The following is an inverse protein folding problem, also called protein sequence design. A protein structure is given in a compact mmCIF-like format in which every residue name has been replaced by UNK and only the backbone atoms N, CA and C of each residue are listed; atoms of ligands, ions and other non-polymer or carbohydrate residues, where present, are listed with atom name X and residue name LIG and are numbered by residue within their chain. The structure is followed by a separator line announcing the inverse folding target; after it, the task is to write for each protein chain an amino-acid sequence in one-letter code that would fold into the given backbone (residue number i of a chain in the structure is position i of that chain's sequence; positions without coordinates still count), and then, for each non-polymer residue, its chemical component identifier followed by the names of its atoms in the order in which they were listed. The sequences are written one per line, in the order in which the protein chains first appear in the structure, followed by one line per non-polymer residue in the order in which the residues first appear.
data_IF_796761626460
#
_entry.id   IF_796761626460
#
_cell.length_a   1.000
_cell.length_b   1.000
_cell.length_c   1.000
_cell.angle_alpha   90.00
_cell.angle_beta   90.00
_cell.angle_gamma   90.00
#
_symmetry.space_group_name_H-M   'P 1'
#
loop_
_entity.id
_entity.type
_entity.pdbx_description
1 polymer ?
#
# COMPACT_ATOMS: atom_id res chain seq x y z
N UNK A 1 4.21 4.28 6.51
CA UNK A 1 4.32 4.67 7.56
C UNK A 1 3.20 3.57 8.39
N UNK A 2 3.35 3.90 9.77
CA UNK A 2 2.50 2.75 10.52
C UNK A 2 2.50 3.49 12.06
N UNK A 3 1.39 2.62 12.66
CA UNK A 3 0.61 3.92 13.68
C UNK A 3 0.75 2.71 14.95
N UNK A 4 1.11 2.86 16.24
CA UNK A 4 0.84 1.74 17.00
C UNK A 4 0.30 2.63 18.33
N UNK A 5 -1.09 2.40 18.20
CA UNK A 5 -2.07 2.97 19.49
C UNK A 5 -1.74 2.54 20.70
N UNK A 6 -1.15 1.66 20.99
CA UNK A 6 -1.34 1.30 22.35
C UNK A 6 0.10 2.19 23.29
N UNK A 7 0.88 2.50 22.57
CA UNK A 7 2.06 3.31 23.00
C UNK A 7 2.62 4.64 22.34
N UNK A 8 1.27 5.62 21.68
CA UNK A 8 1.23 6.41 20.84
C UNK A 8 2.78 6.52 20.20
N UNK A 9 3.01 6.10 19.43
CA UNK A 9 4.37 5.61 18.30
C UNK A 9 3.44 5.69 17.17
N UNK A 10 4.79 6.95 16.69
CA UNK A 10 4.29 7.35 15.32
C UNK A 10 5.52 6.14 14.43
N UNK A 11 5.71 4.80 13.32
CA UNK A 11 6.80 4.57 12.89
C UNK A 11 6.79 5.59 11.45
N UNK A 12 7.48 5.78 10.73
CA UNK A 12 7.74 6.06 9.46
C UNK A 12 9.20 5.27 8.44
N UNK A 13 8.94 5.27 7.19
CA UNK A 13 9.84 5.39 6.76
C UNK A 13 10.53 6.37 6.51
N UNK A 14 12.06 6.66 5.94
CA UNK A 14 12.65 7.67 5.77
C UNK A 14 13.22 7.10 4.35
N UNK A 15 13.54 7.01 3.33
CA UNK A 15 13.91 6.73 2.21
C UNK A 15 13.45 7.32 0.85
N UNK A 16 14.86 7.46 0.20
CA UNK A 16 14.71 8.15 -1.33
C UNK A 16 14.39 7.26 -2.18
N UNK A 17 14.21 5.88 -2.27
CA UNK A 17 13.57 5.23 -3.07
C UNK A 17 12.39 4.04 -2.26
N UNK A 18 11.35 3.61 -3.39
CA UNK A 18 10.16 3.05 -2.60
C UNK A 18 10.07 1.56 -3.00
N UNK A 19 10.67 0.81 -3.01
CA UNK A 19 11.32 -0.70 -3.53
C UNK A 19 10.91 -1.58 -2.83
N UNK A 20 11.76 -1.84 -1.58
CA UNK A 20 11.67 -2.95 -0.75
C UNK A 20 11.35 -2.05 0.82
N UNK A 21 10.29 -2.77 1.16
CA UNK A 21 9.86 -2.16 2.64
C UNK A 21 10.28 -2.54 4.13
N UNK A 22 11.33 -3.75 3.97
CA UNK A 22 11.92 -3.90 4.77
C UNK A 22 13.37 -3.69 4.80
N UNK A 23 13.59 -2.49 4.05
CA UNK A 23 15.16 -2.10 4.03
C UNK A 23 15.12 -0.47 3.77
N UNK A 24 14.22 -0.24 4.25
CA UNK A 24 13.91 0.95 4.29
C UNK A 24 14.62 1.48 6.14
N UNK A 25 15.42 3.24 6.48
CA UNK A 25 15.51 3.41 7.80
C UNK A 25 14.03 3.80 8.02
N UNK A 26 13.84 3.22 9.66
CA UNK A 26 12.63 3.34 9.89
C UNK A 26 12.81 4.43 11.12
N UNK A 27 12.57 5.08 11.32
CA UNK A 27 12.21 5.81 12.42
C UNK A 27 10.77 5.82 13.06
N UNK A 28 11.34 5.57 14.62
CA UNK A 28 9.70 5.86 15.35
C UNK A 28 10.45 6.51 16.52
N UNK A 29 9.05 7.69 16.21
CA UNK A 29 8.96 8.52 17.19
C UNK A 29 8.08 8.07 18.09
N UNK A 30 8.12 8.34 19.61
CA UNK A 30 6.97 8.25 20.71
C UNK A 30 6.91 9.80 21.05
N UNK A 31 5.65 10.14 20.91
CA UNK A 31 4.75 11.27 20.61
C UNK A 31 5.28 11.92 22.33
N UNK A 32 4.73 11.48 23.05
CA UNK A 32 4.81 11.80 24.76
C UNK A 32 5.79 12.23 24.86
N UNK A 33 7.08 11.49 24.83
CA UNK A 33 8.10 11.60 25.44
C UNK A 33 9.08 12.50 24.19
N UNK A 34 8.60 12.84 22.95
CA UNK A 34 8.97 13.69 22.01
C UNK A 34 10.75 13.10 21.52
N UNK A 35 11.11 11.41 21.88
CA UNK A 35 12.19 10.63 21.49
C UNK A 35 11.99 10.24 19.76
N UNK A 36 12.40 10.39 18.81
CA UNK A 36 13.11 9.96 18.00
C UNK A 36 14.10 8.63 18.18
N UNK A 37 13.86 7.10 17.51
CA UNK A 37 14.77 6.13 17.39
C UNK A 37 15.12 5.45 16.12
N UNK A 38 15.91 5.10 15.47
CA UNK A 38 16.30 4.65 14.45
C UNK A 38 15.69 2.99 14.99
N UNK A 39 14.63 2.56 14.19
CA UNK A 39 14.12 1.14 14.07
C UNK A 39 14.37 0.00 13.26
N UNK A 40 14.47 -1.21 12.99
CA UNK A 40 14.76 -1.78 12.20
C UNK A 40 13.30 -2.55 12.18
N UNK A 41 12.20 -2.92 10.73
CA UNK A 41 11.17 -3.30 10.68
C UNK A 41 11.69 -4.86 11.28
N UNK A 42 10.68 -5.73 12.14
CA UNK A 42 10.71 -7.51 12.66
C UNK A 42 11.19 -8.29 11.57
N UNK A 43 11.35 -8.41 10.52
CA UNK A 43 11.67 -8.76 9.44
C UNK A 43 12.79 -8.44 9.02
N UNK A 44 13.58 -7.43 8.88
CA UNK A 44 14.62 -6.80 8.07
C UNK A 44 15.70 -7.59 7.59
N UNK A 45 15.96 -8.83 9.02
CA UNK A 45 17.26 -9.76 9.23
C UNK A 45 16.97 -10.76 8.03
N UNK A 46 16.09 -11.33 8.51
CA UNK A 46 15.65 -12.24 7.30
C UNK A 46 15.60 -11.79 6.05
N UNK A 47 14.27 -11.12 5.53
CA UNK A 47 14.69 -10.75 4.05
C UNK A 47 15.94 -10.41 3.71
N UNK A 48 16.93 -9.98 4.44
CA UNK A 48 18.04 -10.31 4.11
C UNK A 48 18.88 -11.45 3.72
N UNK A 49 18.41 -12.51 4.85
CA UNK A 49 18.75 -14.13 4.34
C UNK A 49 18.45 -14.40 3.58
N UNK A 50 16.79 -14.05 2.83
CA UNK A 50 16.01 -14.45 1.88
C UNK A 50 17.02 -14.08 0.61
N UNK A 51 17.51 -12.69 0.74
CA UNK A 51 18.12 -12.02 -0.58
C UNK A 51 19.80 -12.88 -0.72
N UNK A 52 20.20 -12.92 -0.07
CA UNK A 52 21.88 -13.86 0.12
C UNK A 52 21.63 -15.01 -0.53
N UNK A 53 20.54 -16.33 0.58
CA UNK A 53 20.28 -17.31 -0.13
C UNK A 53 19.96 -17.07 -1.75
N UNK A 54 19.07 -16.63 -2.21
CA UNK A 54 18.57 -16.64 -3.06
C UNK A 54 20.09 -16.00 -4.70
N UNK A 55 20.89 -15.09 -4.04
CA UNK A 55 21.82 -14.44 -5.21
C UNK A 55 20.98 -13.11 -5.43
N UNK A 56 20.21 -12.95 -4.89
CA UNK A 56 19.37 -11.68 -5.23
C UNK A 56 19.54 -10.47 -4.56
N UNK A 57 20.51 -10.67 -3.68
CA UNK A 57 20.82 -9.48 -2.90
C UNK A 57 21.24 -8.12 -3.76
N UNK A 58 22.19 -8.13 -4.83
CA UNK A 58 22.54 -7.65 -5.36
C UNK A 58 21.01 -6.12 -6.33
N UNK A 59 19.98 -7.85 -6.96
CA UNK A 59 18.65 -7.28 -7.20
C UNK A 59 17.75 -6.65 -6.11
N UNK A 60 17.88 -6.94 -5.45
CA UNK A 60 17.42 -5.92 -4.32
C UNK A 60 17.61 -4.81 -3.61
N UNK A 61 18.76 -4.72 -3.73
CA UNK A 61 19.47 -3.28 -3.26
C UNK A 61 19.94 -2.51 -4.59
N UNK A 62 19.63 -2.85 -5.58
CA UNK A 62 19.56 -1.91 -7.06
C UNK A 62 18.32 -1.35 -7.32
N UNK A 63 18.44 -0.01 -7.37
CA UNK A 63 17.68 0.89 -7.62
C UNK A 63 16.71 0.94 -9.00
N UNK A 64 16.72 -0.41 -9.40
CA UNK A 64 16.42 -0.89 -10.73
C UNK A 64 14.61 -1.15 -10.34
N UNK A 65 13.76 -0.68 -10.74
CA UNK A 65 11.97 -0.91 -10.67
C UNK A 65 11.45 -2.22 -10.53
N UNK A 66 12.23 -3.11 -11.01
CA UNK A 66 11.24 -4.72 -11.21
C UNK A 66 11.62 -5.43 -10.55
N UNK A 67 12.50 -4.88 -9.05
CA UNK A 67 12.18 -6.45 -8.20
C UNK A 67 11.35 -6.01 -6.68
N UNK A 68 10.87 -6.46 -6.32
CA UNK A 68 9.98 -6.73 -5.14
C UNK A 68 10.48 -8.18 -3.92
N UNK A 69 10.43 -7.43 -2.51
CA UNK A 69 10.62 -8.53 -1.88
C UNK A 69 9.69 -8.46 -0.57
N UNK A 70 8.67 -9.06 -0.27
CA UNK A 70 8.11 -8.90 1.07
C UNK A 70 7.93 -10.81 1.42
N UNK A 71 7.74 -10.11 2.95
CA UNK A 71 8.28 -11.43 3.51
C UNK A 71 6.51 -11.95 4.42
N UNK A 72 5.92 -13.25 4.90
CA UNK A 72 4.96 -13.68 5.11
C UNK A 72 5.32 -12.79 7.19
N UNK A 73 3.96 -12.64 7.36
CA UNK A 73 3.47 -11.83 8.85
C UNK A 73 4.97 -12.51 10.09
N UNK A 74 4.97 -14.39 10.02
CA UNK A 74 5.78 -14.89 10.65
C UNK A 74 7.40 -15.32 9.69
N UNK A 75 7.25 -14.51 9.05
CA UNK A 75 8.76 -14.81 8.34
C UNK A 75 9.17 -16.50 7.93
N UNK A 76 8.20 -16.99 7.62
CA UNK A 76 8.00 -18.13 7.03
C UNK A 76 8.53 -18.57 5.63
N UNK A 77 7.35 -17.76 5.13
CA UNK A 77 7.59 -17.77 3.21
C UNK A 77 7.99 -16.46 3.04
N UNK A 78 8.41 -16.22 1.59
CA UNK A 78 8.44 -15.21 1.26
C UNK A 78 7.71 -14.53 0.04
N UNK A 79 7.22 -13.64 -1.12
CA UNK A 79 7.09 -13.58 -2.08
C UNK A 79 8.17 -12.96 -2.89
N UNK A 80 8.75 -12.65 -4.11
CA UNK A 80 9.09 -11.98 -4.77
C UNK A 80 9.20 -11.62 -6.34
N UNK A 81 9.42 -10.33 -6.60
CA UNK A 81 9.49 -10.16 -8.46
C UNK A 81 10.78 -9.80 -8.59
N UNK A 82 11.23 -10.82 -9.91
CA UNK A 82 12.57 -10.50 -10.66
C UNK A 82 11.96 -10.18 -12.34
N UNK A 83 12.61 -9.20 -12.70
CA UNK A 83 11.72 -8.92 -14.01
C UNK A 83 10.49 -9.25 -14.31
N UNK A 84 9.39 -8.77 -13.58
CA UNK A 84 8.30 -9.41 -13.88
C UNK A 84 7.58 -10.92 -13.66
N UNK A 85 8.54 -11.58 -13.35
CA UNK A 85 8.15 -13.06 -12.92
C UNK A 85 7.89 -12.97 -11.06
N UNK A 86 7.14 -13.49 -10.68
CA UNK A 86 6.72 -13.72 -9.64
C UNK A 86 7.45 -15.09 -8.59
N UNK A 87 7.43 -15.01 -7.80
CA UNK A 87 7.91 -16.54 -7.04
C UNK A 87 7.69 -16.29 -5.73
N UNK A 88 7.24 -17.61 -4.99
CA UNK A 88 7.29 -17.87 -3.86
C UNK A 88 8.15 -18.66 -3.34
N UNK A 89 9.16 -18.62 -2.10
CA UNK A 89 9.69 -18.97 -1.31
C UNK A 89 9.15 -19.70 -0.02
N UNK A 90 9.28 -20.89 -0.08
CA UNK A 90 8.77 -21.90 1.57
C UNK A 90 10.07 -21.75 2.63
N UNK A 91 11.11 -22.26 1.98
CA UNK A 91 12.12 -22.59 2.50
C UNK A 91 13.66 -21.54 2.28
N UNK A 92 13.96 -20.82 3.53
CA UNK A 92 14.95 -20.10 3.17
C UNK A 92 16.19 -20.54 3.26
N UNK A 93 16.58 -22.13 3.86
CA UNK A 93 17.59 -23.17 4.28
C UNK A 93 18.43 -23.26 2.96
N UNK A 94 17.01 -23.96 2.16
CA UNK A 94 18.07 -24.30 0.64
C UNK A 94 16.34 -23.61 -0.29
N UNK A 95 16.59 -22.05 -0.39
CA UNK A 95 15.60 -21.84 -1.63
C UNK A 95 15.42 -22.31 -2.68
N UNK A 96 14.29 -22.92 -2.99
CA UNK A 96 13.76 -24.11 -4.49
C UNK A 96 12.80 -22.61 -5.09
N UNK A 97 12.92 -21.36 -5.28
CA UNK A 97 11.90 -20.62 -6.01
C UNK A 97 10.79 -21.21 -6.43
N UNK A 98 9.61 -21.49 -6.53
CA UNK A 98 8.40 -21.91 -7.13
C UNK A 98 7.89 -20.89 -7.85
N UNK A 99 8.21 -20.49 -9.25
CA UNK A 99 7.72 -19.79 -9.92
C UNK A 99 5.94 -19.93 -10.29
N UNK A 100 5.35 -18.54 -9.81
CA UNK A 100 3.95 -18.39 -10.18
C UNK A 100 2.76 -17.54 -11.15
N UNK A 101 3.96 -17.54 -12.05
CA UNK A 101 3.94 -16.83 -13.66
C UNK A 101 4.86 -15.66 -13.76
N UNK A 102 3.81 -15.01 -14.47
CA UNK A 102 4.41 -13.08 -15.15
C UNK A 102 3.47 -12.57 -14.60
N UNK A 103 3.96 -11.20 -14.54
CA UNK A 103 2.95 -9.64 -14.60
C UNK A 103 3.29 -9.20 -16.00
N UNK A 104 2.38 -8.12 -16.64
CA UNK A 104 2.46 -7.35 -17.73
C UNK A 104 3.98 -6.58 -17.78
N UNK A 105 4.78 -6.12 -19.01
CA UNK A 105 5.16 -5.47 -19.26
C UNK A 105 5.15 -3.85 -18.84
N UNK A 106 5.89 -3.56 -18.26
CA UNK A 106 5.65 -2.13 -17.89
C UNK A 106 5.04 -1.92 -16.93
N UNK A 107 5.54 -2.15 -15.62
CA UNK A 107 4.96 -2.05 -14.23
C UNK A 107 5.23 -0.48 -14.00
N UNK A 108 4.55 0.34 -13.46
CA UNK A 108 4.79 1.47 -12.48
C UNK A 108 5.01 1.63 -11.36
N UNK A 109 3.86 0.31 -10.94
CA UNK A 109 3.34 0.11 -9.00
C UNK A 109 3.17 -0.98 -8.93
N UNK A 110 4.00 -1.88 -8.31
CA UNK A 110 3.97 -3.08 -7.85
C UNK A 110 3.43 -2.99 -6.16
N UNK A 111 2.38 -3.64 -5.67
CA UNK A 111 2.25 -4.21 -4.32
C UNK A 111 2.06 -5.27 -3.74
N UNK A 112 2.42 -5.42 -2.78
CA UNK A 112 2.58 -7.26 -2.17
C UNK A 112 2.07 -6.60 -0.86
N UNK A 113 1.17 -7.56 -0.49
CA UNK A 113 0.26 -7.75 0.18
C UNK A 113 -0.43 -8.90 0.86
N UNK A 114 0.28 -9.40 2.74
CA UNK A 114 0.13 -10.50 3.01
C UNK A 114 -1.43 -10.60 4.08
N UNK A 115 -2.43 -11.06 3.23
CA UNK A 115 -3.75 -11.10 4.22
C UNK A 115 -3.32 -12.06 5.38
N UNK A 116 -3.02 -13.43 5.29
CA UNK A 116 -2.34 -14.00 6.46
C UNK A 116 -0.71 -14.76 6.36
N UNK A 117 -0.39 -15.54 6.95
CA UNK A 117 0.85 -16.39 6.51
C UNK A 117 0.83 -17.21 5.55
N UNK A 118 -0.17 -17.68 4.94
CA UNK A 118 -0.02 -18.28 3.51
C UNK A 118 -0.97 -18.17 2.97
N UNK A 119 -1.48 -16.56 2.57
CA UNK A 119 -2.59 -15.83 1.84
C UNK A 119 -1.44 -14.24 1.51
N UNK A 120 -1.46 -14.38 0.34
CA UNK A 120 -0.62 -12.78 -0.33
C UNK A 120 -1.65 -12.43 -1.55
N UNK A 121 -2.12 -11.26 -1.64
CA UNK A 121 -2.20 -10.49 -3.15
C UNK A 121 -1.16 -9.47 -3.43
N UNK A 122 -0.85 -10.04 -4.51
CA UNK A 122 0.02 -8.56 -5.47
C UNK A 122 -1.08 -7.92 -6.54
N UNK A 123 -0.79 -7.00 -6.73
CA UNK A 123 -1.63 -6.00 -7.34
C UNK A 123 -0.28 -5.31 -7.96
N UNK A 124 -0.36 -5.23 -9.48
CA UNK A 124 0.14 -4.66 -10.27
C UNK A 124 -0.43 -3.19 -11.32
N UNK A 125 0.28 -2.20 -11.28
CA UNK A 125 -0.39 -1.57 -12.03
C UNK A 125 0.67 -0.64 -13.25
N UNK A 126 0.33 -0.93 -14.79
CA UNK A 126 1.16 -0.20 -15.69
C UNK A 126 1.84 1.31 -15.82
N UNK A 127 3.07 1.22 -16.03
CA UNK A 127 3.50 2.80 -16.41
C UNK A 127 2.93 3.59 -17.29
N UNK A 128 2.45 3.01 -18.49
CA UNK A 128 1.78 3.21 -19.67
C UNK A 128 0.74 2.37 -20.31
N UNK A 129 -0.62 3.17 -20.17
CA UNK A 129 -1.94 1.90 -20.81
C UNK A 129 -3.04 2.19 -19.40
N UNK A 130 -3.52 0.89 -20.04
CA UNK A 130 -5.20 0.77 -19.08
C UNK A 130 -4.89 -0.18 -18.48
N UNK A 131 -5.22 -0.41 -17.22
CA UNK A 131 -5.56 -1.61 -16.56
C UNK A 131 -4.90 -2.35 -15.48
N UNK A 132 -5.14 -3.10 -14.24
CA UNK A 132 -4.79 -3.67 -13.29
C UNK A 132 -4.94 -5.09 -13.50
N UNK A 133 -3.51 -5.45 -12.43
CA UNK A 133 -3.89 -7.11 -12.35
C UNK A 133 -3.60 -7.20 -10.99
N UNK A 134 -4.27 -8.31 -10.53
CA UNK A 134 -4.11 -8.89 -9.02
C UNK A 134 -3.92 -10.63 -9.41
N UNK A 135 -2.72 -10.86 -8.33
CA UNK A 135 -2.84 -12.19 -8.33
C UNK A 135 -2.64 -12.55 -6.65
N UNK A 136 -4.58 -13.46 -6.51
CA UNK A 136 -4.35 -14.07 -5.04
C UNK A 136 -3.92 -15.36 -5.24
N UNK A 137 -2.65 -15.52 -4.23
CA UNK A 137 -1.68 -16.83 -4.22
C UNK A 137 -1.69 -16.88 -2.61
N UNK A 138 -2.86 -18.33 -2.64
CA UNK A 138 -2.54 -19.06 -1.42
C UNK A 138 -1.05 -20.30 -1.39
N UNK A 139 -0.04 -20.06 -0.75
CA UNK A 139 1.39 -20.51 -0.80
C UNK A 139 1.13 -21.71 -0.19
N UNK A 140 0.47 -22.51 0.57
CA UNK A 140 0.49 -23.62 1.15
C UNK A 140 -0.89 -24.14 0.33
N UNK A 141 -1.01 -24.23 -0.56
CA UNK A 141 -2.05 -25.13 -1.51
C UNK A 141 -2.56 -24.27 -2.75
N UNK A 142 -4.13 -24.32 -3.01
CA UNK A 142 -4.88 -23.84 -4.10
C UNK A 142 -5.43 -22.79 -3.46
N UNK A 143 -4.38 -21.62 -4.00
CA UNK A 143 -5.23 -20.42 -4.76
C UNK A 143 -3.81 -19.82 -5.76
N UNK A 144 -4.52 -19.77 -7.00
CA UNK A 144 -3.62 -19.06 -7.86
C UNK A 144 -5.07 -18.51 -8.77
N UNK A 145 -5.43 -17.24 -8.18
CA UNK A 145 -6.09 -16.64 -9.51
C UNK A 145 -5.62 -14.86 -9.92
N UNK A 146 -5.36 -14.83 -11.51
CA UNK A 146 -5.09 -13.79 -12.13
C UNK A 146 -6.28 -13.19 -12.61
N UNK A 147 -6.87 -11.83 -11.98
CA UNK A 147 -7.30 -11.28 -12.88
C UNK A 147 -7.28 -9.83 -13.51
N UNK A 148 -6.96 -9.90 -14.41
CA UNK A 148 -7.04 -8.50 -14.92
C UNK A 148 -8.04 -7.68 -15.72
N UNK A 149 -8.43 -6.54 -15.54
CA UNK A 149 -9.59 -5.63 -16.13
C UNK A 149 -8.72 -4.43 -16.57
N UNK A 150 -9.13 -4.29 -17.29
CA UNK A 150 -8.93 -2.53 -18.20
C UNK A 150 -9.62 -0.92 -17.12
N UNK A 151 -8.91 -0.53 -17.08
CA UNK A 151 -9.24 0.88 -16.59
C UNK A 151 -8.33 1.87 -16.85
N UNK A 152 -8.10 3.20 -17.69
CA UNK A 152 -7.92 3.99 -18.08
C UNK A 152 -7.03 4.97 -16.46
N UNK A 153 -6.13 5.38 -16.95
CA UNK A 153 -5.24 6.51 -15.53
C UNK A 153 -5.65 6.66 -14.39
N UNK A 154 -4.88 5.37 -13.76
CA UNK A 154 -4.18 4.97 -12.69
C UNK A 154 -3.70 6.81 -11.78
N UNK A 155 -4.11 6.96 -10.60
CA UNK A 155 -3.90 8.02 -10.01
C UNK A 155 -3.01 7.89 -9.05
N UNK A 156 -3.04 6.77 -8.22
CA UNK A 156 -2.85 6.28 -7.29
C UNK A 156 -1.99 4.56 -7.26
N UNK A 157 -1.15 4.65 -6.38
CA UNK A 157 -1.21 3.17 -6.19
C UNK A 157 -1.84 2.79 -5.06
N UNK A 158 -2.50 1.11 -5.78
CA UNK A 158 -4.01 0.41 -5.25
C UNK A 158 -3.16 -0.06 -3.27
N UNK A 159 -4.59 -0.17 -2.71
CA UNK A 159 -4.44 -0.26 -1.38
C UNK A 159 -5.64 -1.60 -1.01
N UNK A 160 -4.90 -2.34 -0.23
CA UNK A 160 -5.58 -3.66 0.24
C UNK A 160 -6.05 -2.92 1.97
N UNK A 161 -7.26 -3.48 2.33
CA UNK A 161 -8.15 -3.71 3.11
C UNK A 161 -8.20 -5.34 3.52
N UNK A 162 -6.99 -5.52 4.57
CA UNK A 162 -6.91 -6.95 5.22
C UNK A 162 -8.05 -7.74 5.73
N UNK A 163 -8.97 -6.71 6.86
CA UNK A 163 -9.88 -7.24 6.99
C UNK A 163 -11.08 -7.77 6.49
N UNK A 164 -11.43 -6.91 5.07
CA UNK A 164 -12.31 -7.34 4.22
C UNK A 164 -11.86 -7.52 3.07
N UNK A 165 -10.52 -8.18 2.78
CA UNK A 165 -9.87 -8.67 2.10
C UNK A 165 -10.26 -8.14 0.48
N UNK A 166 -9.91 -6.59 0.09
CA UNK A 166 -10.77 -5.81 -0.08
C UNK A 166 -9.39 -4.78 -1.03
N UNK A 167 -9.39 -4.74 -2.12
CA UNK A 167 -8.42 -3.81 -3.38
C UNK A 167 -8.94 -2.41 -3.31
N UNK A 168 -8.66 -1.58 -3.23
CA UNK A 168 -9.16 -0.53 -3.55
C UNK A 168 -8.09 0.44 -4.29
N UNK A 169 -9.02 0.89 -5.44
CA UNK A 169 -8.21 1.29 -6.95
C UNK A 169 -8.81 2.87 -7.01
N UNK A 170 -7.79 4.00 -7.24
CA UNK A 170 -8.13 5.29 -7.53
C UNK A 170 -7.50 5.71 -9.10
N UNK A 171 -8.92 5.52 -10.14
CA UNK A 171 -8.42 5.44 -11.43
C UNK A 171 -9.17 6.70 -11.79
N UNK A 172 -8.63 7.63 -12.60
CA UNK A 172 -9.00 9.07 -13.11
C UNK A 172 -9.48 9.98 -12.05
N UNK A 173 -10.96 9.71 -11.71
CA UNK A 173 -12.24 10.51 -11.08
C UNK A 173 -13.36 9.16 -10.38
N UNK A 174 -12.78 8.21 -10.52
CA UNK A 174 -13.28 7.28 -9.89
C UNK A 174 -12.61 6.63 -9.01
N UNK A 175 -13.37 5.92 -7.34
CA UNK A 175 -12.72 5.12 -6.62
C UNK A 175 -13.43 3.37 -7.39
N UNK A 176 -12.11 2.27 -7.71
CA UNK A 176 -12.71 1.27 -7.64
C UNK A 176 -12.83 0.31 -6.40
N UNK A 177 -13.85 -0.51 -5.82
CA UNK A 177 -13.20 -1.66 -4.83
C UNK A 177 -13.28 -2.67 -5.87
N UNK A 178 -12.47 -3.97 -5.24
CA UNK A 178 -12.50 -5.28 -6.10
C UNK A 178 -12.39 -6.19 -4.68
N UNK A 179 -13.02 -7.58 -4.29
CA UNK A 179 -13.04 -8.40 -3.57
C UNK A 179 -12.36 -9.30 -3.82
N UNK A 180 -11.28 -9.43 -3.16
CA UNK A 180 -10.27 -10.72 -3.57
C UNK A 180 -10.94 -11.91 -2.84
N UNK A 181 -12.07 -12.11 -1.74
CA UNK A 181 -12.48 -13.39 -1.88
C UNK A 181 -13.13 -13.74 -2.93
N UNK A 182 -14.44 -12.62 -3.56
CA UNK A 182 -15.22 -13.04 -4.26
C UNK A 182 -14.84 -13.08 -5.77
N UNK A 183 -13.37 -12.87 -6.05
CA UNK A 183 -12.88 -12.43 -7.28
C UNK A 183 -13.63 -11.39 -8.34
N UNK A 184 -14.09 -10.25 -8.08
CA UNK A 184 -15.10 -9.34 -8.13
C UNK A 184 -14.71 -7.91 -8.34
N UNK A 185 -15.35 -7.31 -9.12
CA UNK A 185 -15.44 -5.59 -8.88
C UNK A 185 -16.72 -5.86 -7.68
N UNK A 186 -16.77 -4.73 -6.95
CA UNK A 186 -17.72 -4.71 -5.78
C UNK A 186 -18.67 -3.38 -6.30
N UNK A 187 -17.27 -2.36 -6.18
CA UNK A 187 -17.99 -1.13 -6.49
C UNK A 187 -17.70 -0.40 -7.52
N UNK A 188 -18.15 0.78 -8.15
CA UNK A 188 -17.10 1.91 -9.01
C UNK A 188 -17.82 3.54 -8.42
N UNK A 189 -17.18 3.90 -7.89
CA UNK A 189 -17.76 5.28 -7.60
C UNK A 189 -17.29 6.43 -7.78
N UNK A 190 -18.25 7.13 -8.81
CA UNK A 190 -17.54 8.67 -8.80
C UNK A 190 -17.30 9.64 -8.37
N UNK A 191 -15.78 10.10 -7.95
CA UNK A 191 -16.03 11.34 -7.07
C UNK A 191 -16.18 12.27 -7.68
N UNK A 192 -16.84 13.06 -6.16
CA UNK A 192 -17.01 14.42 -6.97
C UNK A 192 -15.66 15.49 -7.04
N UNK A 193 -14.40 14.85 -7.02
CA UNK A 193 -13.45 15.69 -7.19
C UNK A 193 -12.36 15.76 -8.89
N UNK A 194 -11.53 16.45 -8.95
CA UNK A 194 -10.94 16.85 -10.47
C UNK A 194 -9.60 16.51 -9.98
N UNK A 195 -8.98 16.34 -8.63
CA UNK A 195 -7.54 15.95 -7.96
C UNK A 195 -7.03 15.22 -6.66
N UNK A 196 -7.16 13.93 -6.65
CA UNK A 196 -6.79 13.88 -5.36
C UNK A 196 -5.29 13.56 -5.52
N UNK A 197 -4.38 13.94 -4.20
CA UNK A 197 -3.20 14.00 -4.64
C UNK A 197 -2.60 12.94 -3.78
N UNK A 198 -2.82 11.77 -4.18
CA UNK A 198 -2.15 10.71 -3.87
C UNK A 198 -2.73 10.26 -2.42
N UNK A 199 -3.49 9.07 -1.87
CA UNK A 199 -4.02 8.22 -0.98
C UNK A 199 -3.29 7.55 -0.32
N UNK A 200 -2.70 7.07 0.78
CA UNK A 200 -3.22 6.13 1.53
C UNK A 200 -4.57 5.97 2.60
N UNK A 201 -5.26 5.23 1.69
CA UNK A 201 -6.36 4.94 2.22
C UNK A 201 -6.52 4.16 3.28
N UNK A 202 -6.74 4.95 4.80
CA UNK A 202 -6.61 3.96 5.63
C UNK A 202 -8.25 3.41 5.92
N UNK A 203 -8.04 2.17 6.17
CA UNK A 203 -9.04 1.31 6.64
C UNK A 203 -9.49 0.48 7.90
N UNK A 204 -10.73 1.30 7.92
CA UNK A 204 -11.43 0.54 9.38
C UNK A 204 -12.29 -0.20 8.75
N UNK A 205 -13.21 -1.02 9.41
CA UNK A 205 -13.48 -2.58 8.60
C UNK A 205 -14.70 -1.83 8.02
N UNK A 206 -15.42 -0.85 7.73
CA UNK A 206 -16.53 -0.58 6.39
C UNK A 206 -15.90 0.94 5.95
N UNK A 207 -14.92 1.56 5.84
CA UNK A 207 -14.52 2.36 5.63
C UNK A 207 -13.16 2.93 4.93
N UNK A 208 -13.08 3.33 3.29
CA UNK A 208 -11.79 3.40 2.71
C UNK A 208 -11.80 5.08 3.14
N UNK A 209 -10.39 6.16 3.44
CA UNK A 209 -10.70 6.97 3.53
C UNK A 209 -9.93 7.82 2.44
N UNK A 210 -10.35 8.75 2.20
CA UNK A 210 -9.54 9.37 1.14
C UNK A 210 -9.28 11.24 1.00
N UNK A 211 -8.41 11.87 0.44
CA UNK A 211 -8.49 13.29 0.77
C UNK A 211 -8.03 13.67 -0.65
N UNK A 212 -8.86 14.85 -0.96
CA UNK A 212 -8.98 15.46 -2.10
C UNK A 212 -9.06 16.85 -2.24
N UNK A 213 -9.22 17.64 -3.81
CA UNK A 213 -9.27 19.18 -4.07
C UNK A 213 -10.77 19.20 -3.70
N UNK A 214 -11.53 19.78 -3.41
CA UNK A 214 -12.73 20.49 -3.91
C UNK A 214 -12.60 20.80 -5.64
N UNK A 215 -14.23 20.71 -5.83
CA UNK A 215 -14.10 21.07 -7.42
C UNK A 215 -13.47 22.88 -7.60
N UNK A 216 -13.59 23.36 -6.21
CA UNK A 216 -13.17 25.18 -6.46
C UNK A 216 -11.29 24.71 -6.34
N UNK A 217 -10.41 23.77 -6.09
CA UNK A 217 -9.26 23.82 -5.78
C UNK A 217 -8.87 24.74 -4.99
N UNK A 218 -9.77 25.24 -3.89
CA UNK A 218 -9.06 25.66 -2.39
C UNK A 218 -9.03 25.47 -1.38
N UNK A 219 -10.20 24.33 -0.80
CA UNK A 219 -10.30 23.20 0.19
C UNK A 219 -9.83 22.01 0.12
N UNK A 220 -9.31 21.27 1.04
CA UNK A 220 -8.46 19.55 1.16
C UNK A 220 -10.22 19.33 1.58
N UNK A 221 -10.65 18.45 1.18
CA UNK A 221 -11.60 17.72 1.72
C UNK A 221 -11.53 15.91 1.77
N UNK A 222 -11.57 15.44 3.37
CA UNK A 222 -11.76 14.16 3.49
C UNK A 222 -12.77 13.51 3.17
N UNK A 223 -13.11 12.39 2.33
CA UNK A 223 -14.17 11.34 1.93
C UNK A 223 -14.44 10.96 2.49
N UNK A 224 -14.87 10.02 3.21
CA UNK A 224 -15.17 8.45 3.42
C UNK A 224 -15.69 7.52 2.86
N UNK A 225 -15.45 6.57 1.85
CA UNK A 225 -16.15 5.62 1.51
C UNK A 225 -16.54 4.43 1.90
N UNK A 226 -17.92 4.08 2.39
CA UNK A 226 -18.10 3.37 2.77
C UNK A 226 -18.68 1.80 1.68
N UNK A 227 -17.82 1.01 2.18
CA UNK A 227 -17.64 -0.08 1.36
C UNK A 227 -18.59 -1.37 1.43
N UNK A 228 -19.43 -0.99 2.59
CA UNK A 228 -20.88 -1.56 2.74
C UNK A 228 -21.85 -1.43 2.40
N UNK A 229 -22.23 0.35 1.77
CA UNK A 229 -23.30 0.84 1.19
C UNK A 229 -22.82 1.89 -0.10
N UNK A 230 -21.78 1.15 -0.30
CA UNK A 230 -21.23 1.71 -1.49
C UNK A 230 -21.52 3.08 -1.85
N UNK A 231 -21.16 3.70 -0.80
CA UNK A 231 -21.40 5.41 -0.38
C UNK A 231 -20.14 6.24 -0.22
N UNK A 232 -19.73 7.63 -1.06
CA UNK A 232 -18.95 8.47 -0.87
C UNK A 232 -19.49 9.46 -0.24
N UNK A 233 -19.39 9.58 1.55
CA UNK A 233 -19.78 11.20 2.08
C UNK A 233 -18.46 11.72 2.61
N UNK A 234 -18.65 12.99 2.14
CA UNK A 234 -17.92 14.19 2.47
C UNK A 234 -18.21 14.47 4.15
N UNK A 235 -17.00 13.87 4.86
CA UNK A 235 -16.31 14.12 6.26
C UNK A 235 -16.02 15.15 7.05
N UNK A 236 -14.95 15.67 5.89
CA UNK A 236 -14.62 16.85 6.67
C UNK A 236 -14.03 17.85 5.06
N UNK A 237 -13.95 19.71 5.00
CA UNK A 237 -13.46 20.15 4.34
C UNK A 237 -12.21 20.85 5.26
N UNK A 238 -11.21 21.53 4.94
CA UNK A 238 -10.32 22.05 5.00
C UNK A 238 -9.61 22.88 4.38
N UNK A 239 -9.90 24.57 4.61
CA UNK A 239 -9.30 25.25 4.18
C UNK A 239 -7.78 25.34 4.68
N UNK A 240 -7.24 24.68 3.45
CA UNK A 240 -5.25 24.82 3.66
C UNK A 240 -4.77 25.20 1.79
N UNK A 241 -3.86 25.57 1.78
CA UNK A 241 -3.67 26.10 0.22
C UNK A 241 -2.56 24.68 0.18
N UNK A 242 -3.53 24.12 -0.93
CA UNK A 242 -2.76 22.85 -1.69
C UNK A 242 -0.80 23.13 -1.64
N UNK A 243 -0.49 23.81 -1.82
CA UNK A 243 1.31 23.79 -1.98
C UNK A 243 1.76 23.42 -0.20
N UNK A 244 1.21 23.42 0.59
CA UNK A 244 1.59 23.04 2.15
C UNK A 244 1.06 21.68 2.51
N UNK A 245 0.46 20.79 1.44
CA UNK A 245 -0.27 19.49 1.79
C UNK A 245 0.82 18.57 1.33
N UNK A 246 1.84 17.87 2.13
CA UNK A 246 2.80 16.69 2.39
C UNK A 246 2.19 15.60 1.78
N UNK A 247 1.36 14.92 3.23
CA UNK A 247 1.29 13.73 3.52
C UNK A 247 0.15 13.89 4.86
N UNK A 248 -0.75 12.44 4.83
CA UNK A 248 -1.47 12.55 6.08
C UNK A 248 -1.41 11.05 6.87
N UNK A 249 -1.99 11.02 7.54
CA UNK A 249 -2.04 9.89 8.96
C UNK A 249 -3.11 10.02 9.65
N UNK A 250 -4.29 8.55 9.11
CA UNK A 250 -5.55 8.42 10.02
C UNK A 250 -4.87 7.43 11.06
N UNK A 251 -4.85 7.69 12.36
CA UNK A 251 -4.49 6.55 13.13
C UNK A 251 -6.54 5.87 13.87
N UNK A 252 -6.21 4.63 14.01
CA UNK A 252 -7.13 4.16 14.52
C UNK A 252 -7.53 4.60 15.35
N UNK A 253 -8.98 5.24 16.00
CA UNK A 253 -9.52 6.45 17.00
C UNK A 253 -8.82 7.52 16.87
N UNK A 254 -7.99 8.38 16.20
CA UNK A 254 -7.78 9.54 16.06
C UNK A 254 -7.45 10.03 14.54
N UNK A 255 -7.96 10.93 13.93
CA UNK A 255 -7.52 11.27 12.68
C UNK A 255 -6.80 12.50 13.02
N UNK A 256 -5.21 12.19 11.82
CA UNK A 256 -4.37 13.01 12.17
C UNK A 256 -4.47 13.19 10.88
N UNK A 257 -4.10 14.88 10.84
CA UNK A 257 -3.55 15.16 9.35
C UNK A 257 -2.36 15.89 9.69
N UNK A 258 -1.08 15.90 8.94
CA UNK A 258 0.01 16.26 8.89
C UNK A 258 0.25 17.14 7.55
N UNK A 259 -0.09 18.67 8.29
CA UNK A 259 0.93 19.81 7.19
C UNK A 259 2.12 19.90 7.18
N UNK A 260 2.67 20.12 5.76
CA UNK A 260 4.18 20.58 5.44
C UNK A 260 3.88 21.95 5.26
N UNK A 261 3.85 22.75 6.44
CA UNK A 261 4.03 24.02 6.48
C UNK A 261 5.50 24.53 6.77
N UNK A 262 5.75 25.82 6.80
CA UNK A 262 7.38 25.75 7.14
C UNK A 262 7.15 25.76 8.60
N UNK A 263 5.80 25.31 9.27
CA UNK A 263 6.02 25.13 10.67
C UNK A 263 5.46 23.72 10.72
N UNK A 264 5.63 22.46 11.37
CA UNK A 264 4.82 21.14 10.99
C UNK A 264 3.49 21.38 11.68
N UNK A 265 2.34 21.54 10.61
CA UNK A 265 0.92 21.44 11.84
C UNK A 265 0.35 20.13 11.97
N UNK A 266 0.01 19.55 13.16
CA UNK A 266 -0.62 18.14 13.41
C UNK A 266 -2.37 18.85 13.68
N UNK A 267 -3.03 18.57 12.98
CA UNK A 267 -4.48 18.69 13.21
C UNK A 267 -5.37 17.09 13.64
N UNK A 268 -5.15 16.91 14.96
CA UNK A 268 -6.32 16.12 15.90
C UNK A 268 -7.71 16.10 15.42
N UNK A 269 -8.02 14.91 14.59
CA UNK A 269 -9.65 15.50 14.81
C UNK A 269 -10.58 13.81 15.75
#
# INVERSE_FOLDING_TARGET
MSWFDDDQILQFSVTEDRKSDYLRTWVSWNIDTDQLSLVSQPQTLDALRVGSALDVYNVLMSSNDTTHLSMSPDSSRAVYLDDNHLFVVHDFSMPEPVDLGHLTENLDDVAIYWITEDDVVVVATPIYGSGFEIFHICTDGECFVNVSALADNFTSKPFINKQDETVVFHIGDEILSYSVREHAIQSRVQLPVRALITLQPIVDADWSYFVGFDQSNIDLALYGFNQATNALDLLKAVDIDPEYFSDWIIAPHRHLAIFATPTLQVACY
#
